data_IF_878936907720
#
_entry.id   IF_878936907720
#
_cell.length_a   1.000
_cell.length_b   1.000
_cell.length_c   1.000
_cell.angle_alpha   90.00
_cell.angle_beta   90.00
_cell.angle_gamma   90.00
#
_symmetry.space_group_name_H-M   'P 1'
#
loop_
_entity.id
_entity.type
_entity.pdbx_description
1 polymer ?
#
# COMPACT_ATOMS: atom_id res chain seq x y z
N UNK A 1 2.31 25.42 19.69
CA UNK A 1 0.99 25.31 20.37
C UNK A 1 0.55 24.33 21.51
N UNK A 2 -0.02 24.66 22.48
CA UNK A 2 -0.25 23.99 23.91
C UNK A 2 -1.45 23.41 23.83
N UNK A 3 -1.04 21.97 24.45
CA UNK A 3 -2.46 21.42 24.64
C UNK A 3 -3.05 21.19 25.70
N UNK A 4 -4.01 21.53 26.75
CA UNK A 4 -4.59 21.19 27.73
C UNK A 4 -5.20 20.16 27.70
N UNK A 5 -4.72 19.33 28.92
CA UNK A 5 -5.86 18.61 28.99
C UNK A 5 -6.57 19.26 30.44
N UNK A 6 -8.00 19.00 30.08
CA UNK A 6 -8.36 19.13 31.67
C UNK A 6 -9.20 17.65 32.07
N UNK A 7 -9.36 17.19 33.39
CA UNK A 7 -10.26 16.00 33.53
C UNK A 7 -9.41 14.54 33.65
N UNK A 8 -8.13 15.06 33.47
CA UNK A 8 -7.06 13.60 33.41
C UNK A 8 -7.26 12.74 34.76
N UNK A 9 -7.64 11.22 35.07
CA UNK A 9 -7.46 10.51 35.84
C UNK A 9 -6.18 10.01 36.15
N UNK A 10 -5.60 9.52 37.56
CA UNK A 10 -4.82 9.10 37.76
C UNK A 10 -4.01 7.97 37.03
N UNK A 11 -3.07 7.64 36.38
CA UNK A 11 -2.72 6.37 36.26
C UNK A 11 -2.94 6.21 34.46
N UNK A 12 -3.35 7.39 33.87
CA UNK A 12 -3.82 6.76 32.86
C UNK A 12 -3.25 7.68 31.35
N UNK A 13 -2.99 6.94 30.51
CA UNK A 13 -2.09 7.70 29.29
C UNK A 13 -2.90 8.31 28.30
N UNK A 14 -2.32 9.76 27.86
CA UNK A 14 -3.32 10.75 26.76
C UNK A 14 -2.40 10.82 25.66
N UNK A 15 -3.22 10.42 24.45
CA UNK A 15 -2.39 11.18 23.07
C UNK A 15 -3.16 11.80 23.09
N UNK A 16 -2.38 12.79 22.20
CA UNK A 16 -3.49 14.24 20.96
C UNK A 16 -3.21 13.79 19.92
N UNK A 17 -3.75 13.79 19.40
CA UNK A 17 -3.56 13.77 17.31
C UNK A 17 -4.93 14.05 16.79
N UNK A 18 -4.37 14.80 15.56
CA UNK A 18 -4.64 15.63 14.79
C UNK A 18 -5.21 14.65 13.60
N UNK A 19 -6.49 15.29 12.98
CA UNK A 19 -6.62 14.42 11.55
C UNK A 19 -6.12 15.96 10.30
N UNK A 20 -5.07 15.10 9.38
CA UNK A 20 -4.51 15.89 8.48
C UNK A 20 -5.13 15.68 7.17
N UNK A 21 -4.92 16.73 6.40
CA UNK A 21 -5.10 16.01 4.92
C UNK A 21 -3.98 15.35 4.85
N UNK A 22 -4.63 14.18 3.92
CA UNK A 22 -4.03 13.66 3.27
C UNK A 22 -3.84 13.08 1.63
N UNK A 23 -2.97 13.28 0.61
CA UNK A 23 -3.37 13.63 -0.66
C UNK A 23 -2.16 12.22 -0.95
N UNK A 24 -2.58 11.70 -2.08
CA UNK A 24 -2.01 11.09 -3.24
C UNK A 24 -1.15 11.26 -3.92
N UNK A 25 0.59 10.98 -3.80
CA UNK A 25 1.45 11.53 -4.97
C UNK A 25 1.67 10.09 -6.35
N UNK A 26 1.70 10.34 -7.14
CA UNK A 26 1.85 9.20 -8.32
C UNK A 26 3.14 8.82 -8.01
N UNK A 27 4.10 9.60 -7.58
CA UNK A 27 5.54 8.99 -7.44
C UNK A 27 5.85 8.75 -5.95
N UNK A 28 5.68 7.19 -5.53
CA UNK A 28 6.15 6.85 -4.83
C UNK A 28 7.21 7.17 -4.00
N UNK A 29 7.37 6.90 -2.72
CA UNK A 29 8.72 7.57 -1.87
C UNK A 29 9.68 7.09 -1.67
N UNK A 30 9.95 5.61 -2.80
CA UNK A 30 10.83 5.03 -3.03
C UNK A 30 11.39 6.05 -4.31
N UNK A 31 11.26 6.61 -4.44
CA UNK A 31 12.38 7.81 -5.83
C UNK A 31 12.22 8.93 -5.26
N UNK A 32 11.86 9.35 -4.27
CA UNK A 32 12.59 10.46 -3.75
C UNK A 32 14.13 9.58 -2.75
N UNK A 33 13.80 8.57 -2.22
CA UNK A 33 14.27 7.95 -0.63
C UNK A 33 15.82 7.07 -1.58
N UNK A 34 15.60 6.76 -2.93
CA UNK A 34 16.42 5.58 -3.67
C UNK A 34 16.56 6.23 -5.05
N UNK A 35 16.20 7.59 -5.45
CA UNK A 35 16.68 7.85 -6.97
C UNK A 35 17.29 9.30 -7.23
N UNK A 36 17.39 9.86 -5.76
CA UNK A 36 18.29 11.24 -5.82
C UNK A 36 17.71 12.10 -6.46
N UNK A 37 16.36 12.72 -6.42
CA UNK A 37 15.57 13.41 -7.74
C UNK A 37 16.36 14.67 -7.44
N UNK A 38 16.71 15.14 -6.92
CA UNK A 38 17.62 16.45 -6.74
C UNK A 38 16.47 17.68 -7.06
N UNK A 39 16.79 18.68 -8.32
CA UNK A 39 16.27 19.66 -8.51
C UNK A 39 15.43 19.12 -9.79
N UNK A 40 14.81 17.41 -9.60
CA UNK A 40 13.60 17.58 -10.82
C UNK A 40 11.87 18.00 -10.19
N UNK A 41 11.34 17.87 -10.93
CA UNK A 41 10.30 18.71 -10.68
C UNK A 41 9.08 17.64 -10.06
N UNK A 42 8.45 17.73 -9.01
CA UNK A 42 8.16 16.62 -8.23
C UNK A 42 6.65 17.02 -8.67
N UNK A 43 5.66 15.81 -9.24
CA UNK A 43 4.41 16.16 -9.30
C UNK A 43 3.68 16.54 -8.35
N UNK A 44 2.45 16.70 -8.62
CA UNK A 44 1.66 17.33 -7.13
C UNK A 44 0.84 16.67 -7.19
N UNK A 45 0.71 16.33 -5.34
CA UNK A 45 0.19 15.33 -4.63
C UNK A 45 -1.80 15.74 -4.68
N UNK A 46 -2.42 15.21 -5.22
CA UNK A 46 -4.00 15.01 -5.53
C UNK A 46 -4.44 13.89 -5.03
N UNK A 47 -5.97 14.21 -5.09
CA UNK A 47 -6.94 13.13 -4.29
C UNK A 47 -7.65 13.09 -5.48
N UNK A 48 -7.77 11.37 -5.76
CA UNK A 48 -8.14 10.74 -6.78
C UNK A 48 -10.16 10.56 -6.93
N UNK A 49 -10.69 11.36 -5.44
CA UNK A 49 -12.01 11.52 -5.01
C UNK A 49 -12.24 12.70 -6.32
N UNK A 50 -11.51 13.79 -6.36
CA UNK A 50 -12.02 15.00 -7.42
C UNK A 50 -12.28 14.33 -8.54
N UNK A 51 -13.60 14.86 -9.19
CA UNK A 51 -14.09 14.50 -10.65
C UNK A 51 -12.61 14.96 -11.56
N UNK A 52 -12.33 16.05 -11.51
CA UNK A 52 -10.96 16.93 -12.70
C UNK A 52 -9.83 15.84 -12.21
N UNK A 53 -9.36 15.19 -11.41
CA UNK A 53 -8.43 14.55 -10.82
C UNK A 53 -8.53 13.14 -12.11
N UNK A 54 -9.92 12.83 -11.51
CA UNK A 54 -10.25 11.50 -12.48
C UNK A 54 -10.12 11.79 -13.69
N UNK A 55 -10.58 12.90 -14.29
CA UNK A 55 -10.62 13.22 -15.27
C UNK A 55 -9.30 13.10 -16.37
N UNK A 56 -8.07 14.09 -15.73
CA UNK A 56 -7.42 13.72 -16.36
C UNK A 56 -6.49 12.21 -16.01
N UNK A 57 -6.69 11.63 -14.97
CA UNK A 57 -5.96 10.36 -14.92
C UNK A 57 -6.45 9.39 -15.54
N UNK A 58 -7.89 9.70 -16.43
CA UNK A 58 -8.08 8.62 -17.35
C UNK A 58 -7.52 9.28 -18.71
N UNK A 59 -7.50 10.66 -19.31
CA UNK A 59 -6.91 11.14 -20.20
C UNK A 59 -5.16 10.49 -20.01
N UNK A 60 -4.68 10.80 -19.50
CA UNK A 60 -3.00 10.58 -18.98
C UNK A 60 -2.79 9.09 -19.11
N UNK A 61 -3.94 8.08 -18.52
CA UNK A 61 -3.62 6.51 -18.90
C UNK A 61 -4.06 6.56 -20.62
N UNK A 62 -4.84 7.02 -21.58
CA UNK A 62 -5.24 6.91 -22.60
C UNK A 62 -4.36 7.44 -23.85
N UNK A 63 -3.97 8.56 -23.26
CA UNK A 63 -2.39 8.66 -24.17
C UNK A 63 -1.11 8.41 -23.65
N UNK A 64 -0.96 7.71 -22.51
CA UNK A 64 0.26 6.86 -22.05
C UNK A 64 0.07 5.48 -23.02
N UNK A 65 -1.14 4.61 -22.97
CA UNK A 65 -1.51 3.51 -23.50
C UNK A 65 -1.03 3.62 -25.73
N UNK A 66 -1.66 5.02 -25.70
CA UNK A 66 -1.40 5.06 -27.22
C UNK A 66 -0.02 5.15 -27.57
N UNK A 67 0.53 5.96 -26.82
CA UNK A 67 2.33 6.51 -27.39
C UNK A 67 3.25 5.44 -27.25
N UNK A 68 3.00 3.93 -25.91
CA UNK A 68 3.57 3.13 -26.02
C UNK A 68 2.80 1.69 -26.35
N UNK A 69 3.11 1.48 -27.48
CA UNK A 69 2.01 0.30 -28.46
C UNK A 69 2.97 -0.90 -28.12
N UNK A 70 3.58 -0.75 -28.11
CA UNK A 70 4.49 -2.09 -27.16
C UNK A 70 4.83 -2.56 -26.05
N UNK A 71 4.58 -1.76 -25.45
CA UNK A 71 4.02 -2.52 -24.14
C UNK A 71 3.06 -3.19 -23.85
N UNK A 72 3.07 -4.64 -23.71
CA UNK A 72 2.73 -5.61 -23.50
C UNK A 72 1.77 -5.80 -22.22
N UNK A 73 2.39 -5.13 -20.79
CA UNK A 73 1.82 -5.21 -19.58
C UNK A 73 1.73 -3.73 -19.03
N UNK A 74 0.73 -3.53 -18.51
CA UNK A 74 0.78 -1.97 -17.54
C UNK A 74 0.98 -2.71 -16.41
N UNK A 75 2.08 -1.78 -14.99
CA UNK A 75 2.45 -2.29 -13.46
C UNK A 75 2.09 -1.45 -12.66
N UNK A 76 0.61 -1.46 -12.05
CA UNK A 76 0.51 -0.92 -11.40
C UNK A 76 1.17 -0.96 -9.74
N UNK A 77 1.77 0.01 -9.41
CA UNK A 77 2.56 -0.22 -7.76
C UNK A 77 1.19 0.11 -6.87
N UNK A 78 1.07 1.08 -7.09
CA UNK A 78 -0.13 1.22 -5.81
C UNK A 78 -1.73 1.56 -6.32
N UNK A 79 -2.81 1.36 -5.83
CA UNK A 79 -3.74 1.81 -5.99
C UNK A 79 -4.66 2.98 -5.36
N UNK A 80 -3.79 4.17 -5.07
CA UNK A 80 -4.17 5.60 -4.44
C UNK A 80 -3.82 5.61 -3.09
N UNK A 81 -2.83 4.79 -2.53
CA UNK A 81 -2.66 4.91 -1.50
C UNK A 81 -0.91 5.15 -0.96
N UNK A 82 -0.09 5.72 -0.42
CA UNK A 82 0.92 6.32 -0.50
C UNK A 82 1.36 5.08 0.92
N UNK A 83 2.57 4.65 1.12
CA UNK A 83 3.53 4.26 1.94
C UNK A 83 4.12 5.43 2.94
N UNK A 84 4.59 5.48 3.81
CA UNK A 84 4.71 6.25 4.61
C UNK A 84 6.02 5.82 5.60
N UNK A 85 6.90 5.62 5.40
CA UNK A 85 8.37 5.81 5.39
C UNK A 85 8.72 6.13 6.52
N UNK A 86 9.14 6.36 8.00
CA UNK A 86 10.02 6.90 8.85
C UNK A 86 11.07 6.61 8.75
N UNK A 87 11.86 7.32 8.75
CA UNK A 87 13.32 7.07 8.59
C UNK A 87 13.80 7.77 9.78
N UNK A 88 14.42 7.28 10.85
CA UNK A 88 15.13 8.00 11.73
C UNK A 88 16.63 7.91 11.35
N UNK A 89 17.10 9.31 11.67
CA UNK A 89 18.73 9.57 11.15
C UNK A 89 19.40 8.81 12.43
N UNK A 90 18.89 7.64 13.61
CA UNK A 90 19.87 7.42 14.35
C UNK A 90 20.30 6.01 13.88
N UNK A 91 21.05 5.98 13.86
CA UNK A 91 22.19 4.92 13.06
C UNK A 91 21.53 3.74 13.99
N UNK A 92 20.90 3.29 15.18
CA UNK A 92 20.20 2.34 16.29
C UNK A 92 19.10 2.46 16.01
N UNK A 93 18.66 2.41 15.10
CA UNK A 93 16.88 2.61 14.63
C UNK A 93 16.72 1.46 14.06
N UNK A 94 16.42 0.39 14.37
CA UNK A 94 15.62 -0.59 13.63
C UNK A 94 14.48 -0.40 13.42
N UNK A 95 13.33 0.38 14.11
CA UNK A 95 12.23 0.16 13.94
C UNK A 95 11.95 1.63 13.10
N UNK A 96 12.66 1.81 12.22
CA UNK A 96 12.22 3.26 11.48
C UNK A 96 11.78 2.86 10.04
N UNK A 97 10.72 1.88 10.23
CA UNK A 97 10.25 1.48 9.28
C UNK A 97 8.58 1.49 10.04
N UNK A 98 7.74 1.96 9.47
CA UNK A 98 6.03 1.90 9.44
C UNK A 98 5.57 2.41 8.31
N UNK A 99 4.67 1.02 8.02
CA UNK A 99 3.94 1.35 6.52
C UNK A 99 2.58 1.54 7.30
N UNK A 100 1.91 2.85 7.01
CA UNK A 100 0.80 3.29 7.76
C UNK A 100 0.16 3.48 6.00
N UNK A 101 0.53 3.19 5.18
CA UNK A 101 -0.20 3.29 3.77
C UNK A 101 -1.24 2.63 3.76
N UNK A 102 -1.69 1.59 4.17
CA UNK A 102 -2.97 0.86 3.75
C UNK A 102 -4.16 1.19 4.04
N UNK A 103 -4.50 2.04 5.19
CA UNK A 103 -5.70 2.33 5.74
C UNK A 103 -5.95 4.25 5.20
N UNK A 104 -4.72 4.89 4.73
CA UNK A 104 -4.88 5.87 4.46
C UNK A 104 -5.04 6.18 2.56
N UNK A 105 -5.70 5.55 2.47
CA UNK A 105 -6.34 6.71 0.79
C UNK A 105 -6.79 8.28 0.94
N UNK A 106 -6.78 8.78 0.52
CA UNK A 106 -6.73 10.52 0.46
C UNK A 106 -7.75 10.49 1.62
N UNK A 107 -7.43 11.58 2.61
CA UNK A 107 -8.49 12.18 3.47
C UNK A 107 -8.62 13.25 3.28
N UNK A 108 -8.94 13.75 2.56
CA UNK A 108 -9.52 15.08 2.01
C UNK A 108 -11.26 15.64 2.77
N UNK A 109 -11.50 16.57 2.72
CA UNK A 109 -12.84 17.46 2.82
C UNK A 109 -13.56 16.61 2.24
N UNK A 110 -13.58 16.51 0.67
CA UNK A 110 -14.70 15.84 -0.06
C UNK A 110 -14.61 14.37 0.68
N UNK A 111 -13.72 13.63 0.84
CA UNK A 111 -13.95 12.55 1.06
C UNK A 111 -14.42 12.19 2.57
N UNK A 112 -14.09 12.72 3.71
CA UNK A 112 -14.95 12.86 4.56
C UNK A 112 -16.05 13.22 4.53
N UNK A 113 -16.92 14.40 3.89
CA UNK A 113 -18.17 14.41 3.73
C UNK A 113 -18.74 13.47 2.88
N UNK A 114 -18.26 12.82 1.87
CA UNK A 114 -19.29 12.02 1.28
C UNK A 114 -19.14 10.90 2.13
N UNK A 115 -18.16 10.51 2.86
CA UNK A 115 -18.21 9.43 4.05
C UNK A 115 -19.94 9.99 5.03
N UNK A 116 -19.82 11.04 5.09
CA UNK A 116 -20.51 11.53 6.22
C UNK A 116 -22.09 11.21 5.34
N UNK A 117 -22.35 11.86 4.54
CA UNK A 117 -23.47 11.73 3.36
C UNK A 117 -24.02 10.23 3.18
N UNK A 118 -22.87 9.53 3.18
CA UNK A 118 -23.06 8.06 2.59
C UNK A 118 -23.40 6.95 4.08
N UNK A 119 -22.72 7.32 5.56
CA UNK A 119 -22.85 6.45 6.44
C UNK A 119 -24.06 7.45 7.43
N UNK A 120 -24.27 8.45 7.26
CA UNK A 120 -25.07 9.46 8.34
C UNK A 120 -23.99 9.91 9.50
N UNK A 121 -22.64 9.97 9.61
CA UNK A 121 -22.21 10.27 10.63
C UNK A 121 -20.75 10.74 10.34
N UNK A 122 -20.19 11.73 11.01
CA UNK A 122 -18.82 11.81 10.62
C UNK A 122 -17.69 11.25 11.24
N UNK A 123 -16.32 11.08 10.40
CA UNK A 123 -15.03 10.24 11.08
C UNK A 123 -14.44 11.77 12.12
N UNK A 124 -13.81 11.51 13.01
CA UNK A 124 -13.02 12.10 13.62
C UNK A 124 -11.96 11.80 13.80
N UNK A 125 -10.66 12.58 14.15
CA UNK A 125 -9.08 11.71 14.30
C UNK A 125 -9.41 10.92 15.51
N UNK A 126 -9.82 10.85 16.32
CA UNK A 126 -10.47 9.51 17.46
C UNK A 126 -10.67 8.02 16.37
N UNK A 127 -11.58 8.39 15.42
CA UNK A 127 -12.24 6.93 14.99
C UNK A 127 -10.97 6.59 13.42
N UNK A 128 -9.67 7.35 13.84
CA UNK A 128 -8.63 6.67 12.65
C UNK A 128 -7.94 6.41 13.67
N UNK A 129 -7.31 7.08 14.54
CA UNK A 129 -6.85 6.13 15.42
C UNK A 129 -7.09 4.78 16.30
N UNK A 130 -8.39 4.34 16.37
CA UNK A 130 -8.97 3.37 16.22
C UNK A 130 -8.79 3.03 18.04
N UNK A 131 -9.34 4.36 18.58
CA UNK A 131 -9.67 4.03 19.54
C UNK A 131 -8.29 3.87 20.30
N UNK A 132 -7.05 4.49 20.25
CA UNK A 132 -5.83 4.31 20.40
C UNK A 132 -5.04 2.74 20.05
N UNK A 133 -5.66 1.87 19.79
CA UNK A 133 -4.99 0.54 19.21
C UNK A 133 -4.49 0.81 17.77
N UNK A 134 -4.63 1.71 16.86
CA UNK A 134 -3.92 2.24 15.88
C UNK A 134 -4.41 1.27 14.89
N UNK A 135 -4.43 1.50 13.87
CA UNK A 135 -4.13 1.26 13.02
C UNK A 135 -3.55 0.10 12.04
N UNK A 136 -3.26 -0.67 12.50
CA UNK A 136 -2.14 -1.98 12.62
C UNK A 136 -2.89 -3.06 11.56
N UNK A 137 -2.05 -3.64 10.82
CA UNK A 137 -2.83 -5.00 10.26
C UNK A 137 -3.27 -6.36 11.29
N UNK A 138 -2.64 -6.16 12.45
CA UNK A 138 -3.05 -6.96 13.24
C UNK A 138 -4.21 -6.40 14.20
N UNK A 139 -4.48 -5.30 14.36
CA UNK A 139 -5.62 -5.03 15.49
C UNK A 139 -6.99 -5.32 14.91
N UNK A 140 -7.94 -5.66 15.71
CA UNK A 140 -9.36 -5.38 15.58
C UNK A 140 -9.76 -3.92 15.21
N UNK A 141 -10.69 -3.61 13.54
CA UNK A 141 -10.79 -2.28 13.67
C UNK A 141 -12.23 -1.58 14.39
N UNK A 142 -12.50 -0.81 14.87
CA UNK A 142 -13.57 -0.33 15.26
C UNK A 142 -14.69 -0.36 14.05
N UNK A 143 -15.69 -0.57 14.09
CA UNK A 143 -17.05 -0.31 13.60
C UNK A 143 -17.08 0.59 12.63
N UNK A 144 -17.30 1.81 13.19
CA UNK A 144 -16.71 3.28 12.02
C UNK A 144 -15.50 2.97 11.01
N UNK A 145 -14.24 2.51 11.66
CA UNK A 145 -13.23 2.38 11.34
C UNK A 145 -13.41 1.30 9.99
N UNK A 146 -14.09 0.35 10.34
CA UNK A 146 -14.54 -0.58 9.21
C UNK A 146 -15.19 0.40 8.31
N UNK A 147 -15.79 0.70 8.46
CA UNK A 147 -16.93 1.78 7.57
C UNK A 147 -16.16 2.34 6.61
N UNK A 148 -15.21 3.00 7.12
CA UNK A 148 -14.28 3.77 6.14
C UNK A 148 -13.40 2.80 5.63
N UNK A 149 -12.93 1.82 6.05
CA UNK A 149 -11.98 1.00 4.85
C UNK A 149 -12.77 0.59 3.93
N UNK A 150 -14.22 0.04 4.10
CA UNK A 150 -15.17 -0.09 3.23
C UNK A 150 -15.63 1.00 1.98
N UNK A 151 -15.62 2.09 2.53
CA UNK A 151 -15.53 3.64 1.70
C UNK A 151 -14.24 3.23 0.75
N UNK A 152 -13.71 3.77 1.38
CA UNK A 152 -12.36 3.68 0.94
C UNK A 152 -11.85 2.25 -0.25
N UNK A 153 -12.57 0.88 -0.17
CA UNK A 153 -12.16 -0.36 -1.36
C UNK A 153 -13.20 0.30 -2.53
N UNK A 154 -14.58 0.45 -1.55
CA UNK A 154 -15.29 0.66 -2.77
C UNK A 154 -14.96 1.74 -4.22
N UNK A 155 -14.33 2.94 -3.43
CA UNK A 155 -13.91 3.89 -4.73
C UNK A 155 -12.62 3.29 -5.54
N UNK A 156 -11.67 2.90 -4.59
CA UNK A 156 -10.49 2.32 -5.26
C UNK A 156 -10.90 1.55 -6.20
N UNK A 157 -11.30 0.34 -5.82
CA UNK A 157 -12.16 -0.95 -6.98
C UNK A 157 -12.79 0.00 -7.99
N UNK A 158 -13.98 0.77 -7.95
CA UNK A 158 -14.46 1.16 -9.20
C UNK A 158 -14.09 1.81 -9.92
N UNK A 159 -13.20 2.98 -9.70
CA UNK A 159 -12.10 4.05 -9.98
C UNK A 159 -10.70 3.04 -10.61
N UNK A 160 -9.96 2.71 -10.12
CA UNK A 160 -9.41 1.50 -10.61
C UNK A 160 -9.50 0.37 -11.64
N UNK A 161 -10.78 0.05 -11.50
CA UNK A 161 -11.36 -0.69 -12.54
C UNK A 161 -11.39 0.21 -13.80
N UNK A 162 -12.13 2.00 -13.82
CA UNK A 162 -11.90 2.16 -15.35
C UNK A 162 -10.36 2.36 -15.68
N UNK A 163 -9.51 2.53 -14.91
CA UNK A 163 -8.19 2.36 -15.76
C UNK A 163 -7.82 1.73 -16.18
N UNK A 164 -8.18 0.17 -15.59
CA UNK A 164 -7.76 -0.78 -16.16
C UNK A 164 -8.45 -1.29 -17.46
N UNK A 165 -9.63 -0.94 -17.42
CA UNK A 165 -10.30 -0.92 -18.76
C UNK A 165 -10.16 -0.16 -20.08
N UNK A 166 -9.02 0.57 -19.46
CA UNK A 166 -8.56 1.88 -20.47
C UNK A 166 -7.21 0.73 -20.76
N UNK A 167 -6.68 0.32 -19.75
CA UNK A 167 -5.22 -0.48 -20.07
C UNK A 167 -6.00 -1.93 -21.51
N UNK A 168 -6.76 -2.14 -20.79
CA UNK A 168 -7.70 -3.88 -22.12
C UNK A 168 -8.09 -3.24 -23.03
N UNK A 169 -8.74 -2.18 -23.12
CA UNK A 169 -9.08 -1.40 -24.19
C UNK A 169 -7.92 -1.23 -25.19
N UNK A 170 -6.49 -1.60 -25.54
CA UNK A 170 -5.74 -1.14 -25.96
C UNK A 170 -4.70 -2.64 -26.12
N UNK A 171 -5.63 -3.81 -26.03
CA UNK A 171 -4.82 -4.89 -26.16
C UNK A 171 -3.71 -5.05 -24.88
N UNK A 172 -3.66 -4.25 -24.02
CA UNK A 172 -2.52 -4.71 -22.92
C UNK A 172 -2.90 -5.65 -21.67
N UNK A 173 -2.29 -5.74 -20.85
CA UNK A 173 -2.47 -6.42 -19.34
C UNK A 173 -1.97 -5.53 -18.66
N UNK A 174 -2.86 -5.60 -17.23
CA UNK A 174 -2.89 -4.79 -16.30
C UNK A 174 -2.18 -5.58 -15.08
N UNK A 175 -1.47 -5.75 -14.36
CA UNK A 175 -0.61 -6.45 -13.23
C UNK A 175 -0.61 -5.35 -11.82
N UNK A 176 -0.95 -5.99 -10.70
CA UNK A 176 -0.51 -5.44 -9.66
C UNK A 176 0.25 -5.49 -9.01
N UNK A 177 1.06 -4.92 -8.00
CA UNK A 177 2.20 -5.24 -6.82
C UNK A 177 1.12 -5.19 -5.38
N UNK A 178 1.54 -6.52 -4.95
CA UNK A 178 0.96 -6.89 -3.60
C UNK A 178 1.61 -6.92 -2.67
N UNK A 179 1.23 -5.42 -1.61
CA UNK A 179 2.23 -5.60 -0.21
C UNK A 179 1.49 -5.93 0.47
N UNK A 180 1.94 -6.00 2.03
CA UNK A 180 1.18 -6.32 2.95
C UNK A 180 0.21 -5.67 3.49
N UNK A 181 0.64 -4.39 2.64
CA UNK A 181 -0.35 -3.31 3.81
C UNK A 181 -1.72 -2.55 3.20
N UNK A 182 -2.28 -3.66 1.96
CA UNK A 182 -3.29 -3.11 1.14
C UNK A 182 -4.67 -3.55 1.45
N UNK A 183 -5.28 -3.26 2.95
CA UNK A 183 -5.73 -3.46 3.25
C UNK A 183 -7.03 -2.48 3.05
N UNK A 184 -8.30 -3.18 2.69
CA UNK A 184 -9.22 -2.78 1.69
C UNK A 184 -9.01 -3.01 0.43
N UNK A 185 -8.58 -3.56 0.10
CA UNK A 185 -8.19 -3.62 -1.84
C UNK A 185 -6.93 -4.94 -1.91
N UNK A 186 -6.90 -6.09 -0.92
CA UNK A 186 -6.24 -6.73 -0.71
C UNK A 186 -6.72 -8.22 -1.95
N UNK A 187 -5.87 -9.04 -2.59
CA UNK A 187 -6.02 -9.41 -3.23
C UNK A 187 -7.21 -10.48 -3.18
N UNK A 188 -6.99 -10.98 -1.97
CA UNK A 188 -8.16 -12.04 -1.00
C UNK A 188 -9.39 -11.26 -0.57
N UNK A 189 -9.70 -9.21 -1.03
CA UNK A 189 -10.82 -8.92 -1.04
C UNK A 189 -12.03 -9.82 -1.37
N UNK A 190 -13.52 -9.25 -1.24
CA UNK A 190 -14.72 -9.99 -2.07
C UNK A 190 -14.10 -8.96 -3.50
N UNK A 191 -14.20 -8.19 -3.29
CA UNK A 191 -14.07 -7.16 -4.46
C UNK A 191 -12.97 -7.07 -5.32
N UNK A 192 -11.62 -7.85 -5.20
CA UNK A 192 -10.56 -8.01 -5.83
C UNK A 192 -10.97 -7.86 -7.23
N UNK A 193 -11.87 -9.18 -7.34
CA UNK A 193 -12.00 -9.69 -8.63
C UNK A 193 -12.65 -8.62 -9.68
N UNK A 194 -13.53 -7.51 -8.65
CA UNK A 194 -13.78 -6.45 -9.94
C UNK A 194 -13.12 -5.74 -10.63
N UNK A 195 -11.76 -5.63 -10.06
CA UNK A 195 -10.69 -4.55 -10.57
C UNK A 195 -10.56 -5.21 -11.99
N UNK A 196 -10.54 -6.49 -12.50
CA UNK A 196 -10.05 -7.34 -13.98
C UNK A 196 -8.46 -7.32 -13.60
N UNK A 197 -7.36 -7.46 -12.84
CA UNK A 197 -6.42 -7.62 -13.23
C UNK A 197 -6.09 -9.08 -13.86
N UNK A 198 -5.09 -8.82 -14.64
CA UNK A 198 -4.56 -10.34 -15.25
C UNK A 198 -3.08 -10.71 -14.45
N UNK A 199 -2.82 -9.97 -13.61
CA UNK A 199 -1.77 -10.86 -12.73
C UNK A 199 -1.31 -9.53 -11.32
N UNK A 200 -0.88 -10.46 -10.47
CA UNK A 200 -0.50 -10.26 -9.21
C UNK A 200 0.85 -10.27 -9.32
N UNK A 201 2.18 -9.19 -8.74
CA UNK A 201 3.03 -9.53 -8.39
C UNK A 201 3.12 -9.08 -7.09
N UNK A 202 3.64 -10.51 -6.48
CA UNK A 202 4.18 -10.13 -4.47
C UNK A 202 5.62 -10.11 -4.65
N UNK A 203 6.05 -9.52 -3.53
CA UNK A 203 7.40 -9.25 -3.20
C UNK A 203 7.38 -9.97 -1.89
N UNK A 204 8.14 -11.22 -2.14
CA UNK A 204 8.07 -11.94 -1.45
C UNK A 204 10.00 -12.18 -0.21
N UNK A 205 9.16 -11.80 0.78
CA UNK A 205 10.08 -11.94 1.82
C UNK A 205 10.03 -13.03 2.86
N UNK A 206 8.96 -13.66 2.80
CA UNK A 206 8.83 -15.15 3.27
C UNK A 206 7.96 -15.84 2.70
N UNK A 207 7.74 -17.05 3.03
CA UNK A 207 6.58 -18.14 2.80
C UNK A 207 5.15 -18.00 2.88
N UNK A 208 5.35 -16.94 3.80
CA UNK A 208 3.61 -16.66 3.67
C UNK A 208 3.01 -15.95 2.67
N UNK A 209 3.60 -15.12 2.31
CA UNK A 209 3.09 -13.73 1.13
C UNK A 209 2.66 -14.55 -0.10
N UNK A 210 3.78 -15.70 0.30
CA UNK A 210 3.75 -16.37 -1.25
C UNK A 210 2.54 -17.51 -0.93
N UNK A 211 2.15 -18.03 -0.24
CA UNK A 211 0.77 -18.36 0.41
C UNK A 211 -0.85 -17.76 -0.33
N UNK A 212 -0.62 -16.63 0.32
CA UNK A 212 -1.43 -15.35 0.52
C UNK A 212 -1.76 -15.13 -1.23
N UNK A 213 -0.72 -15.11 -2.06
CA UNK A 213 -1.14 -14.59 -3.15
C UNK A 213 -1.61 -15.93 -4.30
N UNK A 214 -1.43 -17.34 -3.57
CA UNK A 214 -1.69 -18.36 -3.91
C UNK A 214 -3.07 -18.53 -4.36
N UNK A 215 -3.72 -18.29 -3.08
CA UNK A 215 -5.02 -17.94 -2.98
C UNK A 215 -6.08 -17.13 -3.89
N UNK A 216 -5.37 -16.40 -4.85
CA UNK A 216 -6.33 -15.52 -5.84
C UNK A 216 -6.67 -16.27 -7.03
N UNK A 217 -7.21 -16.77 -7.55
CA UNK A 217 -6.99 -17.39 -8.96
C UNK A 217 -7.87 -16.69 -9.91
N UNK A 218 -7.35 -17.38 -10.88
CA UNK A 218 -7.87 -16.41 -11.93
C UNK A 218 -6.77 -15.29 -12.99
N UNK A 219 -5.66 -15.49 -11.89
CA UNK A 219 -4.57 -14.72 -12.25
C UNK A 219 -3.20 -15.14 -12.84
N UNK A 220 -2.23 -14.37 -13.13
CA UNK A 220 -0.79 -14.46 -12.95
C UNK A 220 -0.51 -14.18 -12.47
N UNK A 221 0.59 -15.32 -11.40
CA UNK A 221 1.43 -15.31 -10.17
C UNK A 221 2.47 -14.54 -10.46
N UNK A 222 2.97 -13.38 -10.18
CA UNK A 222 4.77 -13.48 -10.26
C UNK A 222 4.99 -12.98 -8.94
N UNK A 223 6.47 -13.53 -8.88
CA UNK A 223 7.11 -13.52 -7.71
C UNK A 223 8.29 -12.33 -7.65
N UNK A 224 8.82 -11.60 -6.96
CA UNK A 224 9.59 -10.58 -6.89
C UNK A 224 10.47 -10.69 -5.73
N UNK A 225 11.70 -11.65 -5.87
CA UNK A 225 12.64 -11.70 -5.12
C UNK A 225 13.90 -10.69 -4.73
N UNK A 226 13.75 -10.79 -3.60
CA UNK A 226 14.73 -9.85 -2.51
C UNK A 226 15.99 -10.96 -1.96
N UNK A 227 17.19 -10.75 -2.74
CA UNK A 227 18.48 -12.03 -2.28
C UNK A 227 18.80 -11.32 -1.20
N UNK A 228 18.33 -10.06 -0.46
CA UNK A 228 18.65 -9.21 0.44
C UNK A 228 17.65 -8.92 1.77
N UNK A 229 18.17 -9.01 3.00
CA UNK A 229 16.69 -8.81 3.85
C UNK A 229 16.67 -7.05 3.82
N UNK A 230 15.90 -6.63 4.23
CA UNK A 230 15.97 -5.36 4.16
C UNK A 230 15.16 -4.85 5.21
N UNK A 231 15.12 -3.67 6.28
CA UNK A 231 16.35 -2.67 6.30
C UNK A 231 17.87 -3.36 6.85
N UNK A 232 17.53 -4.34 7.48
CA UNK A 232 18.96 -5.25 8.15
C UNK A 232 19.06 -6.78 7.50
N UNK A 233 20.05 -7.27 7.58
CA UNK A 233 20.14 -8.60 7.39
C UNK A 233 20.27 -9.19 8.55
N UNK A 234 20.54 -10.81 8.76
CA UNK A 234 19.88 -11.82 10.09
C UNK A 234 21.65 -11.00 10.58
N UNK A 235 22.26 -10.64 10.76
CA UNK A 235 23.36 -10.39 11.64
C UNK A 235 22.84 -8.60 12.47
N UNK A 236 22.06 -8.33 11.69
CA UNK A 236 21.86 -6.45 12.31
C UNK A 236 22.05 -5.53 11.69
N UNK A 237 22.67 -6.07 10.55
CA UNK A 237 23.61 -4.99 10.03
C UNK A 237 22.81 -4.91 8.38
N UNK A 238 22.86 -3.80 7.80
CA UNK A 238 22.31 -4.02 6.08
C UNK A 238 23.30 -5.32 5.58
N UNK A 239 22.62 -5.99 5.16
CA UNK A 239 23.64 -7.13 4.22
C UNK A 239 24.53 -6.95 3.03
N UNK A 240 24.78 -5.66 2.46
CA UNK A 240 26.13 -5.61 2.22
C UNK A 240 26.43 -4.17 2.77
N UNK A 241 26.38 -4.09 3.63
CA UNK A 241 27.09 -3.33 4.93
C UNK A 241 28.64 -3.82 5.60
N UNK A 242 29.65 -3.19 6.09
CA UNK A 242 30.49 -3.49 6.96
C UNK A 242 29.47 -4.14 8.34
N UNK A 243 30.01 -5.91 8.60
CA UNK A 243 29.45 -6.31 9.77
C UNK A 243 27.97 -6.95 8.57
N UNK A 244 27.41 -7.22 7.85
CA UNK A 244 26.56 -7.69 6.82
C UNK A 244 27.14 -8.97 6.60
N UNK A 245 26.26 -10.04 6.22
CA UNK A 245 26.92 -11.50 5.79
C UNK A 245 25.44 -11.77 4.59
N UNK A 246 26.08 -11.28 3.23
CA UNK A 246 25.44 -11.51 2.21
C UNK A 246 24.91 -12.81 1.90
N UNK A 247 25.72 -13.88 2.17
CA UNK A 247 25.86 -15.63 1.99
C UNK A 247 24.76 -15.58 3.19
N UNK A 248 25.19 -15.68 4.20
CA UNK A 248 23.77 -16.28 5.60
C UNK A 248 22.44 -15.49 4.83
N UNK A 249 22.35 -14.16 4.55
CA UNK A 249 21.07 -13.82 4.34
C UNK A 249 20.29 -14.37 3.09
N UNK A 250 21.21 -14.53 2.05
CA UNK A 250 21.02 -15.33 0.59
C UNK A 250 20.42 -16.92 1.02
N UNK A 251 21.29 -17.75 2.11
CA UNK A 251 20.73 -18.42 1.91
C UNK A 251 19.43 -19.01 2.68
N UNK A 252 19.16 -18.24 3.90
CA UNK A 252 17.89 -18.03 4.63
C UNK A 252 17.31 -17.33 4.03
N UNK A 253 17.67 -16.60 2.92
CA UNK A 253 15.99 -16.25 1.98
C UNK A 253 15.74 -17.19 0.59
N UNK A 254 16.71 -18.07 0.42
CA UNK A 254 16.37 -19.13 -0.75
C UNK A 254 15.42 -20.29 -0.09
N UNK A 255 15.61 -20.58 1.07
CA UNK A 255 15.50 -21.22 2.33
C UNK A 255 13.44 -20.78 2.37
N UNK A 256 13.45 -19.60 2.31
CA UNK A 256 12.08 -19.33 2.35
C UNK A 256 11.45 -19.64 0.96
N UNK A 257 11.64 -18.89 0.13
CA UNK A 257 11.50 -18.42 -1.23
C UNK A 257 10.96 -20.49 -2.06
N UNK A 258 11.89 -21.07 -1.48
CA UNK A 258 11.23 -22.67 -1.84
C UNK A 258 10.49 -22.79 -1.04
N UNK A 259 10.37 -23.15 -0.28
CA UNK A 259 9.06 -23.22 0.29
C UNK A 259 7.92 -23.25 0.00
N UNK A 260 7.99 -21.80 -0.15
CA UNK A 260 6.66 -21.29 -0.90
C UNK A 260 6.48 -21.77 -2.44
N UNK A 261 7.22 -21.98 -2.93
CA UNK A 261 7.60 -22.43 -4.70
C UNK A 261 7.13 -23.54 -4.66
N UNK A 262 7.38 -24.43 -3.79
CA UNK A 262 7.23 -26.14 -3.33
C UNK A 262 5.68 -26.20 -2.45
N UNK A 263 4.70 -25.07 -1.88
CA UNK A 263 3.52 -25.12 -1.81
C UNK A 263 2.82 -24.70 -2.51
N UNK A 264 3.12 -23.71 -3.71
CA UNK A 264 2.34 -23.39 -5.20
C UNK A 264 2.25 -24.38 -6.02
N UNK A 265 3.14 -25.06 -6.09
CA UNK A 265 3.19 -26.47 -7.00
C UNK A 265 2.27 -27.69 -6.29
N UNK A 266 2.10 -27.73 -5.07
CA UNK A 266 0.90 -28.59 -4.45
C UNK A 266 -0.57 -28.08 -4.69
N UNK A 267 -0.85 -27.02 -5.36
CA UNK A 267 -2.20 -25.92 -5.47
C UNK A 267 -2.82 -26.61 -6.37
N UNK A 268 -1.85 -27.01 -7.55
CA UNK A 268 -2.01 -27.11 -8.87
C UNK A 268 -2.08 -28.33 -9.62
N UNK A 269 -1.89 -29.43 -8.21
CA UNK A 269 -1.91 -31.10 -8.12
C UNK A 269 -3.35 -31.25 -7.95
#
# INVERSE_FOLDING_TARGET
>A
ETVTITGAEPWHSYTVNFLAVRLWEEISMYNHITNDWGDKEHLMAVDPRYPETQAHMIEWMTEWCEKNPDTTVVRFTSMFYNFAWFWKDDKNCRDAFSDWGSYAMTTTPLALKEFEKKYGYAMTSEDFVNAGLYTSTHNVPSKKYRAWMDFINEFVVSFGKKLIDIVHSYGKKAYVFYDDSWIGVEPYSKRFKEFGFDGLIKCVFNGFEARLCAGVDGVTHELRFHPYLFPTGLTGEPTFAPGGNPKLDASRYWVNVRRALLRLSLIHI
#
